data_IF_336497455135
#
_entry.id   IF_336497455135
#
_cell.length_a   1.000
_cell.length_b   1.000
_cell.length_c   1.000
_cell.angle_alpha   90.00
_cell.angle_beta   90.00
_cell.angle_gamma   90.00
#
_symmetry.space_group_name_H-M   'P 1'
#
loop_
_entity.id
_entity.type
_entity.pdbx_description
1 polymer ?
#
# COMPACT_ATOMS: atom_id res chain seq x y z
N UNK A 1 -18.81 17.85 2.45
CA UNK A 1 -17.59 17.13 2.09
C UNK A 1 -17.70 15.79 1.46
N UNK A 2 -17.39 14.93 0.48
CA UNK A 2 -17.70 15.24 -0.47
C UNK A 2 -16.76 13.75 -0.97
N UNK A 3 -16.35 14.21 -1.72
CA UNK A 3 -15.14 12.81 -2.64
C UNK A 3 -14.46 12.65 -1.43
N UNK A 4 -13.68 13.14 -0.96
CA UNK A 4 -12.74 12.37 -0.26
C UNK A 4 -13.24 11.86 1.22
N UNK A 5 -14.39 12.42 1.97
CA UNK A 5 -14.90 11.96 3.32
C UNK A 5 -15.54 10.79 2.76
N UNK A 6 -15.76 10.47 1.26
CA UNK A 6 -16.96 9.21 0.32
C UNK A 6 -15.94 8.42 0.43
N UNK A 7 -14.61 8.59 0.25
CA UNK A 7 -13.35 7.61 -0.01
C UNK A 7 -12.58 6.85 0.85
N UNK A 8 -13.00 7.79 2.16
CA UNK A 8 -12.31 7.45 3.74
C UNK A 8 -13.21 6.16 4.00
N UNK A 9 -14.16 6.88 3.97
CA UNK A 9 -15.45 5.50 4.45
C UNK A 9 -15.26 4.71 4.08
N UNK A 10 -15.37 4.08 2.61
CA UNK A 10 -16.18 3.52 1.64
C UNK A 10 -14.12 2.41 1.60
N UNK A 11 -13.32 3.22 1.62
CA UNK A 11 -11.84 2.24 1.71
C UNK A 11 -10.81 2.48 2.68
N UNK A 12 -11.75 2.86 4.09
CA UNK A 12 -10.96 2.90 5.23
C UNK A 12 -10.02 1.46 5.94
N UNK A 13 -10.90 0.18 5.62
CA UNK A 13 -10.02 -1.01 5.72
C UNK A 13 -8.69 -1.26 5.22
N UNK A 14 -8.99 -0.46 3.77
CA UNK A 14 -8.04 -0.95 2.88
C UNK A 14 -6.99 -0.29 2.94
N UNK A 15 -7.33 0.77 3.24
CA UNK A 15 -5.98 1.97 3.55
C UNK A 15 -5.07 1.45 4.85
N UNK A 16 -6.07 0.92 5.72
CA UNK A 16 -5.45 0.39 6.78
C UNK A 16 -4.32 -0.20 6.94
N UNK A 17 -4.98 -1.74 6.24
CA UNK A 17 -4.47 -2.58 5.37
C UNK A 17 -3.07 -3.11 4.64
N UNK A 18 -3.15 -1.83 4.01
CA UNK A 18 -1.87 -1.64 3.29
C UNK A 18 -0.67 -1.01 3.59
N UNK A 19 -1.06 0.50 4.58
CA UNK A 19 -0.56 1.11 5.70
C UNK A 19 0.48 0.41 6.39
N UNK A 20 -0.70 -0.35 7.12
CA UNK A 20 0.23 -1.13 8.42
C UNK A 20 1.31 -2.26 7.40
N UNK A 21 1.14 -2.75 6.36
CA UNK A 21 2.04 -3.80 5.51
C UNK A 21 3.28 -2.91 5.16
N UNK A 22 2.99 -1.59 4.72
CA UNK A 22 4.03 -0.86 4.58
C UNK A 22 4.89 -0.11 5.42
N UNK A 23 4.47 0.39 6.53
CA UNK A 23 4.55 0.58 7.59
C UNK A 23 5.36 0.12 8.58
N UNK A 24 4.73 -1.42 8.85
CA UNK A 24 5.32 -2.31 9.47
C UNK A 24 4.54 -2.57 10.84
N UNK A 25 3.97 -2.19 10.94
CA UNK A 25 2.68 -2.46 12.30
C UNK A 25 1.61 -1.66 12.19
N UNK A 26 0.47 -2.20 12.98
CA UNK A 26 -1.23 -1.86 12.84
C UNK A 26 -1.21 -0.23 13.30
N UNK A 27 -0.25 -0.17 14.16
CA UNK A 27 -0.60 1.23 14.95
C UNK A 27 0.35 2.57 14.33
N UNK A 28 1.27 2.32 14.03
CA UNK A 28 1.96 3.05 12.42
C UNK A 28 1.03 3.16 11.43
N UNK A 29 0.61 2.15 10.83
CA UNK A 29 -0.37 2.39 9.48
C UNK A 29 -1.30 2.79 9.59
N UNK A 30 -2.44 2.75 11.24
CA UNK A 30 -3.28 3.41 11.35
C UNK A 30 -3.01 5.42 10.97
N UNK A 31 -1.73 5.85 12.08
CA UNK A 31 -1.19 6.87 11.80
C UNK A 31 -0.88 7.90 10.66
N UNK A 32 -0.68 7.01 10.05
CA UNK A 32 -0.18 7.00 8.31
C UNK A 32 -1.04 7.34 8.27
N UNK A 33 -2.26 6.63 8.17
CA UNK A 33 -3.12 6.80 7.40
C UNK A 33 -4.18 8.13 7.70
N UNK A 34 -4.37 8.38 8.95
CA UNK A 34 -5.27 9.60 9.75
C UNK A 34 -3.73 10.83 9.07
N UNK A 35 -2.88 10.61 9.04
CA UNK A 35 -1.97 11.75 8.85
C UNK A 35 -2.10 12.32 6.92
N UNK A 36 -2.58 11.10 6.31
CA UNK A 36 -2.17 11.31 4.95
C UNK A 36 -3.55 11.76 4.51
N UNK A 37 -4.56 11.55 5.00
CA UNK A 37 -6.13 12.32 5.08
C UNK A 37 -5.97 13.76 5.51
N UNK A 38 -5.32 14.05 6.76
CA UNK A 38 -5.21 15.22 7.13
C UNK A 38 -4.40 16.05 5.81
N UNK A 39 -3.50 15.67 5.51
CA UNK A 39 -2.85 16.12 4.59
C UNK A 39 -2.97 16.59 2.98
N UNK A 40 -4.71 15.58 2.82
CA UNK A 40 -5.12 15.53 1.53
C UNK A 40 -6.24 16.53 1.15
N UNK A 41 -6.30 16.51 3.15
CA UNK A 41 -7.57 17.87 2.74
C UNK A 41 -6.79 18.94 2.97
N UNK A 42 -5.69 19.30 3.28
CA UNK A 42 -4.94 20.51 3.20
C UNK A 42 -4.60 20.91 2.02
N UNK A 43 -4.44 19.84 1.24
CA UNK A 43 -3.48 19.90 -0.07
C UNK A 43 -4.56 20.02 -1.03
N UNK A 44 -5.69 19.48 -0.74
CA UNK A 44 -6.92 19.17 -1.98
C UNK A 44 -7.10 20.21 -2.98
N UNK A 45 -6.30 21.37 -3.22
CA UNK A 45 -6.53 21.72 -4.50
C UNK A 45 -5.06 21.62 -5.19
N UNK A 46 -4.54 21.05 -4.48
CA UNK A 46 -2.74 20.40 -5.23
C UNK A 46 -3.77 19.22 -6.58
N UNK A 47 -4.58 18.44 -6.15
CA UNK A 47 -5.00 16.94 -6.74
C UNK A 47 -5.46 17.40 -8.24
N UNK A 48 -6.12 18.62 -8.67
CA UNK A 48 -6.27 19.44 -9.84
C UNK A 48 -6.85 18.40 -10.95
N UNK A 49 -7.37 17.46 -10.47
CA UNK A 49 -8.37 15.94 -11.33
C UNK A 49 -7.69 15.52 -12.19
N UNK A 50 -6.41 15.56 -11.74
CA UNK A 50 -4.95 14.72 -12.59
C UNK A 50 -5.14 13.34 -11.96
N UNK A 51 -5.73 12.39 -12.94
CA UNK A 51 -6.26 11.31 -12.85
C UNK A 51 -7.58 10.68 -11.54
N UNK A 52 -7.87 10.34 -11.00
CA UNK A 52 -8.42 9.47 -9.89
C UNK A 52 -8.31 10.53 -8.53
N UNK A 53 -9.15 10.31 -7.47
CA UNK A 53 -8.83 11.17 -6.47
C UNK A 53 -8.25 9.63 -5.43
N UNK A 54 -9.00 8.79 -5.60
CA UNK A 54 -8.37 7.41 -5.04
C UNK A 54 -6.65 6.95 -5.48
N UNK A 55 -6.03 7.20 -6.30
CA UNK A 55 -5.08 7.19 -6.87
C UNK A 55 -4.09 8.32 -6.31
N UNK A 56 -4.56 9.45 -6.47
CA UNK A 56 -3.74 10.73 -5.71
C UNK A 56 -3.82 10.16 -4.37
N UNK A 57 -4.81 9.61 -3.16
CA UNK A 57 -5.11 9.73 -2.05
C UNK A 57 -3.55 8.45 -1.64
N UNK A 58 -3.90 7.54 -2.23
CA UNK A 58 -2.81 6.65 -2.36
C UNK A 58 -1.43 6.93 -1.97
N UNK A 59 -1.08 7.55 -3.01
CA UNK A 59 0.49 8.26 -3.25
C UNK A 59 0.41 8.12 -1.99
N UNK A 60 -0.20 9.55 -1.47
CA UNK A 60 0.18 9.95 0.21
C UNK A 60 0.13 8.93 1.34
N UNK A 61 -0.83 8.09 1.22
CA UNK A 61 -0.85 7.07 1.99
C UNK A 61 0.73 6.19 2.06
N UNK A 62 0.74 6.21 1.22
CA UNK A 62 2.10 4.99 0.67
C UNK A 62 3.17 5.83 1.33
N UNK A 63 3.31 7.17 0.79
CA UNK A 63 4.43 7.77 1.37
C UNK A 63 4.30 8.40 2.67
N UNK A 64 3.32 8.16 3.49
CA UNK A 64 3.47 8.54 5.01
C UNK A 64 3.61 7.31 5.46
N UNK A 65 3.46 6.21 5.08
CA UNK A 65 3.59 4.87 5.73
C UNK A 65 4.57 4.16 5.56
N UNK A 66 5.18 4.54 4.27
CA UNK A 66 7.20 5.02 3.99
C UNK A 66 7.83 5.48 5.26
N UNK A 67 7.73 6.40 5.14
CA UNK A 67 8.09 7.93 6.05
C UNK A 67 8.17 7.41 7.17
N UNK A 68 6.73 6.69 7.91
CA UNK A 68 6.51 5.99 8.92
C UNK A 68 7.34 4.85 9.60
N UNK A 69 7.73 3.89 8.28
CA UNK A 69 8.89 2.80 8.58
C UNK A 69 10.28 3.26 8.74
N UNK A 70 10.95 4.84 8.04
CA UNK A 70 11.83 5.01 7.75
C UNK A 70 12.69 5.44 9.13
N UNK A 71 11.60 6.23 9.58
CA UNK A 71 11.59 6.89 11.00
C UNK A 71 11.87 5.59 12.09
N UNK A 72 11.48 3.97 11.68
CA UNK A 72 11.63 3.29 12.87
C UNK A 72 12.52 2.14 12.71
N UNK A 73 13.30 2.75 10.95
CA UNK A 73 13.95 1.69 10.76
C UNK A 73 14.96 1.20 11.85
N UNK A 74 15.93 2.03 12.72
CA UNK A 74 16.71 1.20 13.21
C UNK A 74 15.88 0.66 14.71
N UNK A 75 14.50 0.40 14.88
CA UNK A 75 14.03 -0.69 15.78
C UNK A 75 12.99 -1.34 15.23
N UNK A 76 13.15 -1.53 14.12
CA UNK A 76 12.47 -2.55 13.09
C UNK A 76 13.51 -4.06 12.80
N UNK A 77 13.52 -4.98 13.78
CA UNK A 77 14.24 -5.63 13.29
C UNK A 77 13.84 -6.51 11.76
N UNK A 78 14.06 -7.32 11.01
CA UNK A 78 13.87 -7.40 10.11
C UNK A 78 12.22 -8.22 9.80
N UNK A 79 11.21 -7.93 9.55
CA UNK A 79 10.23 -8.33 9.47
C UNK A 79 9.40 -9.16 10.61
N UNK A 80 9.14 -8.55 11.54
CA UNK A 80 7.81 -9.41 11.74
C UNK A 80 6.37 -9.36 11.28
N UNK A 81 6.11 -10.39 10.82
CA UNK A 81 5.03 -10.22 9.99
C UNK A 81 4.00 -9.48 10.30
N UNK A 82 2.86 -8.26 9.43
CA UNK A 82 2.32 -7.87 9.69
C UNK A 82 1.19 -9.16 9.70
N UNK A 83 0.24 -9.35 10.41
CA UNK A 83 -0.01 -10.30 10.50
C UNK A 83 -1.25 -9.54 9.20
N UNK A 84 -1.26 -10.27 7.90
CA UNK A 84 -2.19 -9.78 7.19
C UNK A 84 -3.09 -10.85 7.15
N UNK A 85 -4.72 -10.91 6.92
CA UNK A 85 -5.30 -11.91 7.70
C UNK A 85 -5.69 -12.32 6.09
N UNK A 86 -6.42 -13.48 6.35
CA UNK A 86 -6.61 -14.25 4.92
C UNK A 86 -5.72 -15.12 4.13
N UNK A 87 -4.91 -14.12 3.36
CA UNK A 87 -3.85 -14.86 2.78
C UNK A 87 -2.62 -14.40 3.07
N UNK A 88 -1.71 -16.23 3.55
CA UNK A 88 -0.48 -15.91 3.52
C UNK A 88 0.04 -15.42 2.66
N UNK A 89 0.70 -14.15 2.91
CA UNK A 89 1.71 -13.63 2.08
C UNK A 89 3.41 -13.42 2.31
N UNK A 90 3.64 -14.49 3.22
CA UNK A 90 4.73 -15.02 3.99
C UNK A 90 5.69 -15.55 3.22
N UNK A 91 5.20 -16.15 1.64
CA UNK A 91 6.40 -16.16 0.47
C UNK A 91 6.41 -14.85 -0.08
N UNK A 92 6.16 -14.00 0.43
CA UNK A 92 6.41 -12.32 -0.41
C UNK A 92 7.30 -11.82 0.19
N UNK A 93 8.52 -11.46 -0.42
CA UNK A 93 9.13 -10.02 -0.06
C UNK A 93 8.10 -8.88 0.09
N UNK A 94 8.73 -8.36 1.14
CA UNK A 94 7.94 -7.23 1.13
C UNK A 94 8.18 -5.96 0.02
N UNK A 95 8.97 -5.72 -0.95
CA UNK A 95 8.44 -4.97 -2.32
C UNK A 95 7.21 -5.56 -2.56
N UNK A 96 7.13 -7.41 -2.90
CA UNK A 96 6.09 -7.67 -3.90
C UNK A 96 5.09 -7.24 -2.79
N UNK A 97 4.98 -7.47 -1.74
CA UNK A 97 3.47 -7.33 -0.62
C UNK A 97 3.14 -5.81 -0.97
N UNK A 98 4.15 -5.23 -1.01
CA UNK A 98 3.37 -3.51 -1.13
C UNK A 98 2.88 -3.40 -2.19
N UNK A 99 3.52 -4.06 -3.40
CA UNK A 99 3.23 -3.70 -5.03
C UNK A 99 1.62 -4.90 -5.23
N UNK A 100 1.66 -5.74 -4.69
CA UNK A 100 0.26 -6.32 -4.32
C UNK A 100 -1.13 -5.89 -4.04
N UNK A 101 -0.81 -5.28 -2.83
CA UNK A 101 -1.49 -4.58 -2.03
C UNK A 101 -1.88 -3.15 -2.71
N UNK A 102 -1.29 -2.62 -3.24
CA UNK A 102 -1.42 -1.23 -4.83
C UNK A 102 -2.16 -1.52 -5.66
N UNK A 103 -1.99 -2.87 -6.03
CA UNK A 103 -2.49 -3.11 -7.06
C UNK A 103 -3.91 -3.72 -7.18
N UNK A 104 -4.02 -4.83 -6.35
CA UNK A 104 -5.41 -5.30 -6.18
C UNK A 104 -5.85 -4.53 -5.30
N UNK A 105 -5.60 -4.50 -3.88
CA UNK A 105 -6.75 -3.49 -3.23
C UNK A 105 -6.79 -2.01 -3.39
N UNK A 106 -6.01 -1.16 -4.10
CA UNK A 106 -5.96 -0.01 -4.46
C UNK A 106 -5.89 0.96 -5.69
N UNK A 107 -6.62 -0.69 -6.60
CA UNK A 107 -6.94 -0.48 -8.11
C UNK A 107 -5.44 0.41 -9.16
N UNK A 108 -4.45 0.40 -8.33
CA UNK A 108 -3.53 1.43 -8.84
C UNK A 108 -2.60 0.74 -10.01
N UNK A 109 -2.56 1.26 -11.38
CA UNK A 109 -2.01 0.52 -12.57
C UNK A 109 -0.05 0.66 -12.12
N UNK A 110 0.30 0.26 -13.20
CA UNK A 110 1.99 -0.14 -13.55
C UNK A 110 2.67 1.49 -13.19
N UNK A 111 1.85 2.44 -13.48
CA UNK A 111 2.42 3.84 -13.61
C UNK A 111 2.38 4.63 -12.30
N UNK A 112 1.31 4.73 -11.45
CA UNK A 112 0.91 4.69 -10.53
C UNK A 112 1.48 4.16 -9.21
N UNK A 113 1.56 2.73 -9.32
CA UNK A 113 2.58 2.46 -8.56
C UNK A 113 3.87 3.07 -8.11
N UNK A 114 4.68 2.81 -9.59
CA UNK A 114 5.75 2.84 -9.98
C UNK A 114 6.17 4.48 -9.27
N UNK A 115 5.54 5.67 -9.65
CA UNK A 115 5.17 7.10 -9.06
C UNK A 115 4.97 6.59 -7.97
N UNK A 116 4.27 6.03 -6.76
CA UNK A 116 4.05 5.89 -5.72
C UNK A 116 5.47 5.49 -4.68
N UNK A 117 5.73 4.81 -5.12
CA UNK A 117 7.41 3.92 -4.47
C UNK A 117 8.32 4.18 -5.14
N UNK A 118 8.37 5.32 -6.74
CA UNK A 118 9.53 6.20 -6.81
C UNK A 118 10.48 4.77 -7.32
N UNK A 119 9.74 3.93 -8.47
CA UNK A 119 10.83 2.90 -8.54
C UNK A 119 9.96 2.71 -10.35
N UNK A 120 10.85 2.28 -10.96
CA UNK A 120 10.40 2.02 -12.48
C UNK A 120 8.98 1.05 -12.60
N UNK A 121 8.20 1.52 -14.04
CA UNK A 121 7.24 0.62 -13.87
C UNK A 121 7.59 -0.69 -14.45
N UNK A 122 8.89 -0.78 -15.16
CA UNK A 122 8.98 -2.16 -15.36
C UNK A 122 9.94 -3.06 -14.20
N UNK A 123 10.13 -2.58 -12.94
CA UNK A 123 10.70 -2.98 -11.78
C UNK A 123 8.59 -3.41 -11.57
N UNK A 124 7.92 -2.68 -11.46
CA UNK A 124 6.28 -3.01 -10.81
C UNK A 124 6.22 -4.01 -11.53
N UNK A 125 5.98 -4.46 -12.87
CA UNK A 125 5.86 -5.46 -13.55
C UNK A 125 6.85 -7.09 -13.23
N UNK A 126 8.20 -6.83 -13.07
CA UNK A 126 8.38 -7.68 -12.82
C UNK A 126 8.07 -8.40 -11.72
N UNK A 127 8.28 -7.17 -10.53
CA UNK A 127 8.12 -7.68 -9.17
C UNK A 127 6.57 -8.45 -9.38
N UNK A 128 5.46 -7.73 -9.47
CA UNK A 128 4.18 -8.49 -9.77
C UNK A 128 4.15 -9.95 -10.14
N UNK A 129 5.25 -9.44 -11.16
CA UNK A 129 5.39 -11.17 -12.14
C UNK A 129 5.22 -12.32 -10.72
N UNK A 130 6.90 -11.96 -10.33
CA UNK A 130 7.09 -12.92 -9.16
C UNK A 130 6.11 -13.35 -8.21
N UNK A 131 5.50 -11.49 -7.53
CA UNK A 131 4.71 -12.44 -6.52
C UNK A 131 3.27 -13.11 -7.18
N UNK A 132 3.06 -13.14 -8.51
CA UNK A 132 1.70 -13.80 -8.86
C UNK A 132 2.32 -15.33 -8.43
N UNK A 133 3.74 -15.53 -9.32
CA UNK A 133 4.12 -17.13 -9.57
C UNK A 133 4.47 -17.56 -7.72
N UNK A 134 5.12 -16.98 -6.82
CA UNK A 134 4.79 -17.11 -5.92
C UNK A 134 3.58 -17.50 -5.38
N UNK A 135 2.50 -16.71 -5.67
CA UNK A 135 1.28 -16.81 -4.96
C UNK A 135 0.21 -18.22 -5.78
N UNK A 136 0.86 -18.30 -6.89
CA UNK A 136 0.36 -19.35 -7.70
C UNK A 136 1.12 -20.76 -7.12
N UNK A 137 2.33 -20.50 -6.99
CA UNK A 137 2.55 -22.11 -6.35
C UNK A 137 2.14 -22.25 -4.63
N UNK A 138 1.99 -21.44 -4.05
CA UNK A 138 1.53 -21.76 -2.85
C UNK A 138 -0.12 -22.37 -2.96
N UNK A 139 -1.09 -21.39 -3.83
CA UNK A 139 -2.40 -22.14 -4.18
C UNK A 139 -2.11 -23.22 -4.60
N UNK A 140 -1.49 -24.10 -5.18
CA UNK A 140 -1.22 -25.37 -6.34
C UNK A 140 -1.28 -26.30 -4.83
N UNK A 141 -0.29 -25.91 -3.81
CA UNK A 141 0.03 -26.43 -2.86
C UNK A 141 -1.19 -27.39 -1.94
N UNK A 142 -1.78 -25.94 -1.90
CA UNK A 142 -3.42 -25.93 -1.08
C UNK A 142 -4.32 -26.34 -1.88
N UNK A 143 -4.12 -26.41 -2.83
CA UNK A 143 -5.37 -26.79 -3.55
C UNK A 143 -5.43 -28.61 -4.05
N UNK A 144 -4.44 -29.36 -3.61
CA UNK A 144 -4.05 -30.88 -4.09
C UNK A 144 -4.41 -31.48 -2.78
#
# INVERSE_FOLDING_TARGET
>A
MDELEALYRAKLPDFRRAAAAIAGDRESGNDAVQEAFATAVRKRRSWRRRGPLEAWVWRIVVNKARDARRRRAPELRPAPDVNLPEVSLDGLTRRQREIVFLHYYADLDYAEIADALRISAGTVGATLNAARSSLRAELEEVGT
#
